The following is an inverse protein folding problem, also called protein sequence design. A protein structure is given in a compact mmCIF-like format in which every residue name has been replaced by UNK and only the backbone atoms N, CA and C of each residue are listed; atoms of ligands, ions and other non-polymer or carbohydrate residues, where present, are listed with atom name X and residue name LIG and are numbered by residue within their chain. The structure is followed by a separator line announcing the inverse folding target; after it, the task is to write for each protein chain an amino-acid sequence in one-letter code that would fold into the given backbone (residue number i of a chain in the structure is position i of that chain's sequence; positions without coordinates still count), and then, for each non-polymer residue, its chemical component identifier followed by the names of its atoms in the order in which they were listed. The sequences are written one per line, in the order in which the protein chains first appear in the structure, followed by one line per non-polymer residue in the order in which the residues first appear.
data_IF_813308179658
#
_entry.id   IF_813308179658
#
_cell.length_a   1.000
_cell.length_b   1.000
_cell.length_c   1.000
_cell.angle_alpha   90.00
_cell.angle_beta   90.00
_cell.angle_gamma   90.00
#
_symmetry.space_group_name_H-M   'P 1'
#
loop_
_entity.id
_entity.type
_entity.pdbx_description
1 polymer ?
#
# COMPACT_ATOMS: atom_id res chain seq x y z
N UNK A 1 1.68 2.35 -5.81
CA UNK A 1 2.13 2.95 -6.85
C UNK A 1 1.96 4.09 -7.14
N UNK A 2 3.51 4.42 -8.22
CA UNK A 2 3.86 6.01 -8.32
C UNK A 2 4.12 6.73 -7.62
N UNK A 3 4.21 6.65 -6.36
CA UNK A 3 4.69 7.36 -5.39
C UNK A 3 6.55 7.71 -4.98
N UNK A 4 7.61 7.35 -6.14
CA UNK A 4 8.62 7.13 -6.56
C UNK A 4 9.40 6.78 -5.75
N UNK A 5 8.37 5.66 -4.21
CA UNK A 5 9.61 4.75 -3.54
C UNK A 5 10.09 3.61 -3.99
N UNK A 6 9.90 3.36 -5.91
CA UNK A 6 10.22 2.20 -6.47
C UNK A 6 10.65 2.58 -7.79
N UNK A 7 11.37 1.57 -8.13
CA UNK A 7 12.39 2.09 -9.41
C UNK A 7 12.52 1.03 -10.46
N UNK A 8 13.08 0.69 -11.65
CA UNK A 8 13.53 -0.47 -12.14
C UNK A 8 14.42 -1.73 -11.88
N UNK A 9 14.37 -2.91 -11.12
CA UNK A 9 15.32 -3.91 -10.15
C UNK A 9 15.28 -3.29 -8.83
N UNK A 10 14.45 -2.33 -8.54
CA UNK A 10 14.60 -2.02 -6.86
C UNK A 10 13.62 -2.27 -6.40
N UNK A 11 13.74 -2.63 -4.87
CA UNK A 11 13.17 -2.84 -4.35
C UNK A 11 11.98 -1.26 -3.61
N UNK A 12 11.07 -1.29 -3.42
CA UNK A 12 10.42 -0.04 -2.19
C UNK A 12 10.79 -0.75 -1.28
N UNK A 13 11.08 -0.43 0.22
CA UNK A 13 10.92 -0.44 1.57
C UNK A 13 9.50 -1.18 1.58
N UNK A 14 9.92 -2.64 2.68
CA UNK A 14 8.64 -3.18 3.35
C UNK A 14 7.53 -2.84 3.91
N UNK A 15 8.06 -1.60 4.66
CA UNK A 15 7.42 -0.38 5.39
C UNK A 15 6.44 0.39 4.37
N UNK A 16 6.83 0.58 3.23
CA UNK A 16 5.66 1.57 2.35
C UNK A 16 5.44 0.85 1.32
N UNK A 17 5.10 -0.44 1.32
CA UNK A 17 4.38 -1.30 1.09
C UNK A 17 2.75 -1.26 1.51
N UNK A 18 1.37 -1.37 0.42
CA UNK A 18 0.16 -1.67 1.09
C UNK A 18 -0.26 -2.92 1.08
N UNK A 19 -0.15 -3.59 2.24
CA UNK A 19 -0.55 -5.43 2.22
C UNK A 19 -1.84 -5.95 1.94
N UNK A 20 -1.52 -6.16 0.42
CA UNK A 20 -3.52 -6.35 -0.15
C UNK A 20 -3.28 -7.89 -0.28
N UNK A 21 -4.42 -9.07 -0.04
CA UNK A 21 -4.82 -10.06 -0.67
C UNK A 21 -4.15 -9.90 -2.45
N UNK A 22 -4.42 -11.17 -2.59
CA UNK A 22 -4.22 -11.02 -4.49
C UNK A 22 -5.12 -10.75 -4.98
N UNK A 23 -6.50 -10.77 -5.32
CA UNK A 23 -7.51 -10.05 -5.61
C UNK A 23 -7.44 -8.80 -5.41
N UNK A 24 -7.15 -8.18 -4.16
CA UNK A 24 -7.50 -6.40 -4.18
C UNK A 24 -5.68 -6.22 -4.74
N UNK A 25 -4.76 -6.16 -4.67
CA UNK A 25 -3.55 -6.19 -5.32
C UNK A 25 -3.79 -6.37 -7.13
N UNK A 26 -4.35 -7.21 -7.50
CA UNK A 26 -4.56 -7.31 -8.58
C UNK A 26 -5.38 -6.31 -9.19
N UNK A 27 -6.40 -5.86 -8.53
CA UNK A 27 -7.20 -4.97 -8.73
C UNK A 27 -6.32 -3.18 -8.88
N UNK A 28 -5.72 -2.80 -8.06
CA UNK A 28 -4.94 -1.94 -7.77
C UNK A 28 -4.14 -2.24 -9.36
N UNK A 29 -3.69 -2.97 -9.98
CA UNK A 29 -2.84 -2.98 -10.79
C UNK A 29 -3.58 -2.64 -11.89
N UNK A 30 -4.90 -2.98 -12.11
CA UNK A 30 -5.52 -3.64 -13.13
C UNK A 30 -5.85 -1.57 -13.33
N UNK A 31 -6.35 -0.86 -12.61
CA UNK A 31 -6.79 0.32 -12.12
C UNK A 31 -6.63 1.40 -11.26
N UNK A 32 -5.89 1.89 -10.95
CA UNK A 32 -5.22 2.59 -9.78
C UNK A 32 -6.33 3.60 -9.09
N UNK A 33 -6.89 4.19 -10.36
CA UNK A 33 -8.04 5.57 -9.93
C UNK A 33 -9.53 4.49 -9.60
N UNK A 34 -9.65 3.21 -9.82
CA UNK A 34 -11.13 2.84 -9.84
C UNK A 34 -10.67 2.62 -8.14
N UNK A 35 -9.52 1.45 -8.07
CA UNK A 35 -9.65 0.97 -6.48
C UNK A 35 -8.99 1.96 -5.80
N UNK A 36 -8.11 3.50 -5.66
CA UNK A 36 -8.87 4.49 -4.85
C UNK A 36 -10.25 5.16 -4.73
N UNK A 37 -10.82 5.33 -5.88
CA UNK A 37 -12.51 6.07 -5.35
C UNK A 37 -13.17 4.83 -5.12
N UNK A 38 -12.93 3.70 -4.82
CA UNK A 38 -13.50 2.70 -3.90
C UNK A 38 -13.32 2.59 -2.35
N UNK A 39 -11.83 2.35 -2.05
CA UNK A 39 -11.11 2.32 -0.99
C UNK A 39 -10.40 2.84 -0.17
N UNK A 40 -10.61 4.39 -0.91
CA UNK A 40 -9.56 5.25 -0.39
C UNK A 40 -8.13 5.43 -1.33
N UNK A 41 -7.27 6.33 -1.08
CA UNK A 41 -5.98 6.63 -1.38
C UNK A 41 -5.11 5.85 -1.12
N UNK A 42 -3.76 5.42 -2.16
CA UNK A 42 -2.95 4.19 -1.60
C UNK A 42 -2.36 4.68 -0.09
N UNK A 43 -2.17 6.36 -0.16
CA UNK A 43 -1.64 6.43 0.88
C UNK A 43 -2.40 6.63 2.59
N UNK A 44 -3.04 6.73 2.41
CA UNK A 44 -4.36 6.66 3.37
C UNK A 44 -4.16 5.19 3.93
N UNK A 45 -4.19 4.49 3.46
CA UNK A 45 -4.51 2.69 3.28
C UNK A 45 -2.80 2.75 4.10
N UNK A 46 -2.17 3.31 3.64
CA UNK A 46 -0.45 2.58 3.99
C UNK A 46 -0.65 3.24 5.53
N UNK A 47 -1.22 4.26 5.97
CA UNK A 47 -0.94 5.30 7.15
C UNK A 47 -1.74 4.75 8.27
N UNK A 48 -3.41 3.92 7.69
CA UNK A 48 -4.05 3.33 8.54
C UNK A 48 -3.66 2.15 8.93
N UNK A 49 -2.61 1.35 7.96
CA UNK A 49 -1.86 0.26 8.08
C UNK A 49 -0.95 0.27 9.31
N UNK A 50 -0.21 1.71 9.12
CA UNK A 50 1.03 1.65 10.30
C UNK A 50 0.74 2.33 11.39
N UNK A 51 -0.26 2.67 11.49
CA UNK A 51 -1.25 3.23 12.64
C UNK A 51 -1.63 2.04 13.66
N UNK A 52 -2.34 0.82 12.71
CA UNK A 52 -2.85 -0.32 13.06
C UNK A 52 -1.65 -1.26 13.53
N UNK A 53 -0.10 -1.93 13.01
CA UNK A 53 0.93 -2.21 13.48
C UNK A 53 1.76 -1.71 14.69
N UNK A 54 1.75 -0.11 14.48
CA UNK A 54 2.23 0.39 15.96
C UNK A 54 0.92 0.15 17.02
N UNK A 55 -0.19 0.03 16.94
CA UNK A 55 -1.23 -0.08 17.94
C UNK A 55 -1.13 -1.67 18.39
N UNK A 56 -0.77 -2.44 18.09
CA UNK A 56 -1.14 -4.10 17.99
C UNK A 56 0.67 -4.07 18.26
N UNK A 57 1.89 -3.14 18.41
CA UNK A 57 3.03 -3.56 18.64
C UNK A 57 4.02 -4.59 17.98
N UNK A 58 3.82 -4.83 16.44
CA UNK A 58 4.37 -5.42 15.49
C UNK A 58 6.18 -4.38 15.23
N UNK A 59 5.12 -3.08 15.23
CA UNK A 59 6.86 -2.58 14.74
C UNK A 59 7.03 -2.01 16.33
N UNK A 60 8.57 -1.99 16.39
CA UNK A 60 9.02 -1.41 17.86
C UNK A 60 10.24 -0.60 17.84
#
# INVERSE_FOLDING_TARGET
IGYGQGGMGTKAHDLFVLPLCRTHHNELHADTVAFEEKYGSQLELIFRFIDRALAIGVLA
#
